data_IF_916939406427
#
_entry.id   IF_916939406427
#
_cell.length_a   1.000
_cell.length_b   1.000
_cell.length_c   1.000
_cell.angle_alpha   90.00
_cell.angle_beta   90.00
_cell.angle_gamma   90.00
#
_symmetry.space_group_name_H-M   'P 1'
#
loop_
_entity.id
_entity.type
_entity.pdbx_description
1 polymer ?
#
# COMPACT_ATOMS: atom_id res chain seq x y z
N UNK A 1 -9.58 7.57 -9.06
CA UNK A 1 -8.86 7.90 -7.70
C UNK A 1 -7.32 7.56 -7.85
N UNK A 2 -6.56 7.73 -7.19
CA UNK A 2 -4.48 7.16 -7.18
C UNK A 2 -5.20 6.66 -6.17
N UNK A 3 -4.63 5.33 -5.66
CA UNK A 3 -4.72 4.31 -4.71
C UNK A 3 -2.90 4.02 -4.25
N UNK A 4 -2.99 3.94 -3.16
CA UNK A 4 -1.60 3.42 -3.01
C UNK A 4 -2.05 2.34 -1.47
N UNK A 5 -1.69 0.98 -1.54
CA UNK A 5 -2.09 0.22 -0.92
C UNK A 5 -0.15 0.05 0.42
N UNK A 6 -0.54 -0.25 1.59
CA UNK A 6 0.90 -0.12 2.36
C UNK A 6 0.75 -1.78 2.09
N UNK A 7 2.18 -2.37 2.71
CA UNK A 7 2.01 -3.69 2.91
C UNK A 7 1.61 -4.79 3.22
N UNK A 8 0.99 -4.20 4.95
CA UNK A 8 -0.07 -5.29 5.43
C UNK A 8 -1.03 -5.20 4.41
N UNK A 9 -1.71 -4.41 3.83
CA UNK A 9 -2.73 -4.93 2.90
C UNK A 9 -2.70 -5.74 1.94
N UNK A 10 -1.57 -5.62 1.06
CA UNK A 10 -1.11 -6.19 0.10
C UNK A 10 -0.69 -7.81 0.82
N UNK A 11 0.12 -8.06 1.32
CA UNK A 11 0.33 -8.99 1.89
C UNK A 11 -1.16 -10.08 2.57
N UNK A 12 -1.67 -9.15 3.09
CA UNK A 12 -3.43 -10.08 3.05
C UNK A 12 -4.05 -10.59 2.07
N UNK A 13 -3.91 -9.32 1.19
CA UNK A 13 -4.58 -9.61 -0.04
C UNK A 13 -4.12 -11.18 -0.73
N UNK A 14 -2.94 -11.25 -0.95
CA UNK A 14 -2.49 -12.16 -1.37
C UNK A 14 -2.42 -13.69 -0.46
N UNK A 15 -2.17 -13.44 0.90
CA UNK A 15 -2.21 -14.36 1.76
C UNK A 15 -4.00 -15.04 2.12
N UNK A 16 -4.97 -14.23 2.19
CA UNK A 16 -6.15 -14.71 2.73
C UNK A 16 -7.68 -14.17 1.55
N UNK A 17 -8.71 -15.10 1.28
CA UNK A 17 -9.73 -14.23 0.66
C UNK A 17 -9.93 -13.16 1.94
N UNK A 18 -10.96 -12.10 1.79
CA UNK A 18 -11.14 -11.15 2.72
C UNK A 18 -11.25 -10.05 2.06
N UNK A 19 -11.06 -9.03 2.76
CA UNK A 19 -11.92 -7.34 2.08
C UNK A 19 -10.16 -7.39 1.84
N UNK A 20 -9.62 -6.97 2.30
CA UNK A 20 -8.10 -7.05 1.06
C UNK A 20 -7.50 -6.82 -0.30
N UNK A 21 -8.27 -8.51 -0.26
CA UNK A 21 -8.21 -8.90 -1.92
C UNK A 21 -8.93 -8.64 -2.40
N UNK A 22 -10.68 -8.03 -1.84
CA UNK A 22 -11.86 -7.89 -2.35
C UNK A 22 -11.32 -5.90 -3.18
N UNK A 23 -10.76 -5.25 -2.11
CA UNK A 23 -10.72 -4.00 -1.99
C UNK A 23 -9.50 -3.61 -3.22
N UNK A 24 -8.29 -4.86 -3.26
CA UNK A 24 -7.09 -4.63 -4.22
C UNK A 24 -7.93 -4.93 -5.74
N UNK A 25 -8.56 -5.98 -5.83
CA UNK A 25 -9.17 -6.63 -6.80
C UNK A 25 -9.73 -5.17 -7.67
N UNK A 26 -10.72 -4.56 -6.62
CA UNK A 26 -11.77 -3.09 -7.15
C UNK A 26 -10.64 -2.71 -7.73
N UNK A 27 -9.47 -1.68 -6.87
CA UNK A 27 -8.69 -0.79 -7.27
C UNK A 27 -8.04 -1.53 -8.29
N UNK A 28 -7.64 -2.09 -8.52
CA UNK A 28 -6.75 -2.95 -9.70
C UNK A 28 -7.97 -2.79 -11.27
N UNK A 29 -9.40 -2.99 -11.11
CA UNK A 29 -10.03 -2.85 -11.84
C UNK A 29 -10.45 -1.40 -12.42
N UNK A 30 -10.62 -0.50 -11.61
CA UNK A 30 -11.95 0.71 -11.88
C UNK A 30 -10.51 1.83 -11.41
N UNK A 31 -9.68 1.67 -10.93
CA UNK A 31 -8.59 2.90 -10.30
C UNK A 31 -7.27 2.74 -10.49
N UNK A 32 -6.49 3.74 -10.21
CA UNK A 32 -5.13 3.85 -10.56
C UNK A 32 -4.14 3.49 -9.73
N UNK A 33 -3.37 2.75 -9.87
CA UNK A 33 -2.39 2.18 -8.49
C UNK A 33 -1.48 2.61 -8.81
N UNK A 34 -0.69 3.39 -7.50
CA UNK A 34 0.81 3.25 -7.55
C UNK A 34 1.64 2.77 -6.43
N UNK A 35 2.29 2.60 -6.19
CA UNK A 35 3.44 1.53 -5.28
C UNK A 35 4.94 2.08 -5.01
N UNK A 36 5.02 2.05 -3.82
CA UNK A 36 6.56 2.56 -3.07
C UNK A 36 7.57 1.73 -3.52
N UNK A 37 8.62 2.15 -3.62
CA UNK A 37 9.62 1.28 -3.98
C UNK A 37 9.53 0.75 -2.18
N UNK A 38 9.58 0.94 -0.91
CA UNK A 38 9.52 0.56 0.08
C UNK A 38 8.53 -0.40 0.65
N UNK A 39 7.10 -0.31 -0.02
CA UNK A 39 6.63 -1.26 0.01
C UNK A 39 6.53 -2.60 -0.95
N UNK A 40 7.40 -2.43 -2.38
CA UNK A 40 7.78 -3.33 -2.89
C UNK A 40 8.65 -4.06 -2.29
N UNK A 41 9.76 -3.95 -1.68
CA UNK A 41 10.83 -4.13 -1.02
C UNK A 41 10.00 -5.13 0.12
N UNK A 42 9.19 -4.55 0.83
CA UNK A 42 8.48 -5.02 2.24
C UNK A 42 8.11 -6.81 1.82
N UNK A 43 6.92 -6.17 0.62
CA UNK A 43 6.13 -7.52 0.39
C UNK A 43 6.80 -8.46 -0.59
N UNK A 44 8.18 -8.43 -1.19
CA UNK A 44 9.13 -9.35 -1.36
C UNK A 44 9.67 -10.11 -0.35
N UNK A 45 10.12 -9.32 0.40
CA UNK A 45 10.74 -10.09 2.05
C UNK A 45 9.64 -10.97 2.77
N UNK A 46 8.28 -10.10 2.68
CA UNK A 46 7.41 -10.77 3.86
C UNK A 46 6.88 -12.21 2.81
N UNK A 47 6.72 -12.03 1.38
CA UNK A 47 6.41 -13.35 0.64
C UNK A 47 7.75 -14.90 0.51
N UNK A 48 8.69 -14.21 1.07
CA UNK A 48 9.90 -14.83 0.84
C UNK A 48 10.18 -15.85 2.11
N UNK A 49 10.13 -14.84 3.31
CA UNK A 49 10.80 -15.24 4.72
C UNK A 49 9.13 -16.07 5.37
N UNK A 50 8.13 -15.04 5.22
CA UNK A 50 6.69 -15.47 6.69
C UNK A 50 6.37 -16.21 5.59
N UNK A 51 5.43 -15.42 4.25
CA UNK A 51 4.69 -16.82 3.91
C UNK A 51 5.57 -17.62 3.11
N UNK A 52 6.49 -18.04 2.97
CA UNK A 52 7.48 -18.78 2.47
C UNK A 52 7.36 -19.22 0.39
N UNK A 53 6.92 -18.42 -0.16
CA UNK A 53 6.71 -18.59 -1.23
C UNK A 53 7.88 -18.53 -2.00
N UNK A 54 7.71 -19.84 -3.03
CA UNK A 54 8.86 -19.59 -3.82
C UNK A 54 9.70 -18.44 -4.48
N UNK A 55 11.21 -18.16 -4.57
CA UNK A 55 11.63 -17.28 -5.68
C UNK A 55 10.79 -16.86 -6.93
N UNK A 56 10.06 -17.90 -7.45
CA UNK A 56 9.40 -17.75 -9.02
C UNK A 56 7.93 -16.91 -8.15
N UNK A 57 7.40 -17.62 -7.49
CA UNK A 57 6.12 -16.45 -6.88
C UNK A 57 6.08 -15.48 -6.68
N UNK A 58 7.47 -15.30 -6.02
CA UNK A 58 7.46 -13.89 -5.24
C UNK A 58 7.74 -12.45 -6.83
N UNK A 59 8.25 -13.37 -7.64
CA UNK A 59 9.50 -12.80 -8.86
C UNK A 59 8.07 -12.12 -9.82
N UNK A 60 6.67 -13.37 -9.54
CA UNK A 60 5.47 -12.96 -10.52
C UNK A 60 4.65 -12.15 -9.63
N UNK A 61 4.76 -11.76 -8.53
CA UNK A 61 3.85 -10.53 -7.61
C UNK A 61 4.68 -9.22 -8.35
N UNK A 62 5.75 -9.06 -8.64
CA UNK A 62 6.73 -7.95 -8.47
C UNK A 62 6.33 -7.30 -9.60
N UNK A 63 6.68 -8.86 -10.29
CA UNK A 63 6.43 -8.35 -11.94
C UNK A 63 4.92 -7.73 -12.47
N UNK A 64 3.63 -8.23 -11.93
CA UNK A 64 2.45 -7.94 -11.53
C UNK A 64 2.23 -6.52 -11.15
N UNK A 65 2.82 -6.15 -9.93
CA UNK A 65 2.94 -4.84 -9.62
C UNK A 65 3.02 -3.79 -10.78
N UNK A 66 4.16 -3.84 -10.80
CA UNK A 66 5.47 -2.93 -12.44
C UNK A 66 4.54 -2.94 -12.98
N UNK A 67 3.90 -4.31 -14.14
CA UNK A 67 3.02 -4.12 -14.61
C UNK A 67 1.34 -2.87 -14.54
N UNK A 68 1.07 -3.08 -13.48
CA UNK A 68 -0.40 -2.56 -13.35
C UNK A 68 -0.50 -1.55 -12.49
N UNK A 69 0.95 -1.13 -11.87
CA UNK A 69 1.13 0.22 -10.94
C UNK A 69 1.90 1.18 -11.54
N UNK A 70 1.88 1.95 -11.22
CA UNK A 70 3.14 3.30 -10.85
C UNK A 70 4.22 3.35 -10.12
N UNK A 71 5.37 2.42 -10.10
CA UNK A 71 6.25 2.80 -9.20
C UNK A 71 7.01 3.73 -8.77
N UNK A 72 7.03 4.58 -7.19
CA UNK A 72 7.41 5.56 -7.01
C UNK A 72 8.51 5.13 -6.15
N UNK A 73 9.88 5.59 -6.80
CA UNK A 73 11.20 5.07 -6.35
C UNK A 73 11.75 6.32 -5.50
N UNK A 74 11.39 7.37 -5.77
CA UNK A 74 12.25 8.45 -4.91
C UNK A 74 11.30 9.82 -4.40
N UNK A 75 11.38 10.07 -3.29
CA UNK A 75 10.21 10.90 -2.53
C UNK A 75 11.04 11.75 -1.43
N UNK A 76 10.43 12.95 -1.53
CA UNK A 76 11.08 13.59 -0.60
C UNK A 76 11.10 13.38 1.15
N UNK A 77 12.08 13.43 1.92
CA UNK A 77 11.49 13.06 3.11
C UNK A 77 10.58 13.87 4.16
N UNK A 78 9.86 13.11 4.89
CA UNK A 78 8.45 14.26 5.84
C UNK A 78 9.32 14.07 6.97
N UNK A 79 8.66 14.67 8.00
CA UNK A 79 8.93 15.26 9.01
C UNK A 79 7.31 14.59 10.26
N UNK A 80 7.30 13.51 10.01
CA UNK A 80 6.47 12.86 11.18
C UNK A 80 7.55 12.08 12.12
N UNK A 81 7.73 13.22 13.60
CA UNK A 81 8.34 12.21 14.20
C UNK A 81 8.07 11.08 14.87
N UNK A 82 6.83 10.94 15.12
CA UNK A 82 6.14 9.89 15.86
C UNK A 82 6.32 8.89 14.98
N UNK A 83 6.36 8.87 13.62
CA UNK A 83 6.42 7.34 12.61
C UNK A 83 7.80 6.89 12.94
N UNK A 84 7.91 6.11 12.90
CA UNK A 84 9.35 5.15 12.29
C UNK A 84 9.72 5.42 10.89
N UNK A 85 10.89 5.10 10.47
CA UNK A 85 11.79 5.64 8.95
C UNK A 85 11.03 4.92 8.44
N UNK A 86 10.49 3.63 8.00
CA UNK A 86 9.67 2.75 7.74
C UNK A 86 8.08 3.69 6.77
N UNK A 87 7.74 3.44 8.29
CA UNK A 87 6.60 4.16 7.84
C UNK A 87 6.23 5.89 7.35
N UNK A 88 7.75 6.57 7.74
CA UNK A 88 7.75 7.78 6.76
C UNK A 88 7.53 7.57 5.49
N UNK A 89 8.59 6.51 5.08
CA UNK A 89 9.06 6.47 3.86
C UNK A 89 7.59 6.58 2.68
N UNK A 90 7.11 5.26 3.40
CA UNK A 90 6.18 4.94 2.79
C UNK A 90 5.08 5.43 2.53
N UNK A 91 4.62 6.75 3.37
CA UNK A 91 3.78 7.84 3.96
C UNK A 91 4.30 9.11 2.53
N UNK A 92 5.57 9.14 2.54
CA UNK A 92 6.29 9.98 1.69
C UNK A 92 6.52 9.15 -0.17
N UNK A 93 6.62 8.23 -0.28
CA UNK A 93 6.62 7.79 -1.63
C UNK A 93 4.68 8.32 -2.02
N UNK A 94 3.82 7.30 -1.17
CA UNK A 94 1.88 7.77 -1.67
C UNK A 94 2.07 9.12 -1.79
N UNK A 95 2.90 10.08 -0.87
CA UNK A 95 2.49 11.24 -1.34
C UNK A 95 3.28 11.90 -2.98
N UNK A 96 4.79 11.36 -3.06
CA UNK A 96 4.91 12.14 -4.18
C UNK A 96 4.51 11.30 -4.99
N UNK A 97 3.63 10.22 -5.58
CA UNK A 97 3.02 9.45 -6.21
C UNK A 97 1.90 9.88 -6.42
N UNK A 98 1.38 10.86 -5.98
CA UNK A 98 -0.18 12.03 -5.64
C UNK A 98 -1.18 11.04 -5.64
N UNK A 99 -0.81 10.39 -4.20
CA UNK A 99 -2.13 9.25 -3.92
C UNK A 99 -3.22 10.02 -3.71
N UNK A 100 -4.27 9.83 -3.99
CA UNK A 100 -5.64 10.26 -3.24
C UNK A 100 -5.86 9.72 -2.14
N UNK A 101 -5.26 8.23 -1.49
CA UNK A 101 -5.33 7.69 -0.56
C UNK A 101 -4.71 6.61 -0.21
N UNK A 102 -3.94 6.41 0.95
CA UNK A 102 -3.03 5.80 1.20
C UNK A 102 -3.93 4.52 1.59
N UNK A 103 -4.22 3.11 1.72
CA UNK A 103 -4.67 2.29 2.59
C UNK A 103 -3.65 1.32 3.10
N UNK A 104 -4.16 1.64 4.76
CA UNK A 104 -3.26 0.52 6.16
C UNK A 104 -4.10 0.33 6.69
N UNK A 105 -3.33 -1.22 7.49
CA UNK A 105 -3.71 -1.31 8.80
C UNK A 105 -2.99 -1.12 9.97
N UNK A 106 -1.81 -0.23 9.46
CA UNK A 106 -1.20 0.37 10.61
C UNK A 106 -1.56 1.78 11.55
N UNK A 107 -1.53 0.96 12.81
CA UNK A 107 -2.18 2.04 13.72
C UNK A 107 -1.59 3.62 13.82
N UNK A 108 -0.33 3.45 13.68
CA UNK A 108 0.79 4.37 13.71
C UNK A 108 0.62 5.55 12.65
N UNK A 109 -0.16 4.49 11.05
CA UNK A 109 -0.36 5.60 10.23
C UNK A 109 -1.94 6.29 10.68
N UNK A 110 -2.59 5.24 10.62
CA UNK A 110 -4.15 6.00 10.82
C UNK A 110 -4.11 7.04 12.04
N UNK A 111 -3.38 6.56 13.15
CA UNK A 111 -2.98 7.86 13.92
C UNK A 111 -2.96 9.18 13.43
N UNK A 112 -2.26 9.45 12.52
CA UNK A 112 -1.17 11.16 11.85
C UNK A 112 -2.55 11.30 10.79
N UNK A 113 -3.69 10.01 10.31
CA UNK A 113 -4.53 10.54 8.96
C UNK A 113 -4.99 11.90 9.28
N UNK A 114 -6.03 12.36 10.57
CA UNK A 114 -5.49 14.04 10.14
C UNK A 114 -4.68 15.13 10.08
N UNK A 115 -3.59 14.88 10.00
CA UNK A 115 -2.68 15.88 9.65
C UNK A 115 -1.99 15.08 8.59
N UNK A 116 -2.43 14.53 8.08
CA UNK A 116 -1.54 13.65 6.69
C UNK A 116 -2.09 14.69 5.19
N UNK A 117 -1.11 15.17 4.45
CA UNK A 117 -1.58 15.84 3.17
C UNK A 117 -2.32 15.16 2.16
N UNK A 118 -2.66 13.06 2.44
CA UNK A 118 -3.40 12.79 2.07
C UNK A 118 -4.36 12.18 2.75
N UNK A 119 -5.46 11.34 2.09
CA UNK A 119 -6.09 10.65 3.02
C UNK A 119 -5.53 9.11 3.41
N UNK A 120 -6.01 8.86 4.24
CA UNK A 120 -5.35 7.94 5.27
C UNK A 120 -6.23 6.53 6.00
N UNK A 121 -6.55 5.65 5.14
CA UNK A 121 -7.75 4.52 5.86
C UNK A 121 -7.63 3.67 6.18
N UNK A 122 -8.44 2.79 6.85
CA UNK A 122 -8.56 1.24 6.83
C UNK A 122 -8.79 0.83 6.02
N UNK A 123 -8.52 -0.42 5.61
CA UNK A 123 -9.16 -1.47 4.26
C UNK A 123 -10.95 -1.78 4.14
N UNK A 124 -11.34 -1.18 5.70
CA UNK A 124 -12.96 -0.97 6.00
C UNK A 124 -13.19 0.14 5.33
N UNK A 125 -12.36 1.53 5.66
CA UNK A 125 -13.03 2.95 5.47
C UNK A 125 -12.81 3.20 3.69
N UNK A 126 -11.86 2.06 3.19
CA UNK A 126 -11.42 2.23 2.08
C UNK A 126 -12.93 1.64 1.34
N UNK A 127 -12.86 0.37 2.06
CA UNK A 127 -14.66 -0.28 1.24
C UNK A 127 -15.42 0.94 1.04
N UNK A 128 -15.50 1.57 2.41
CA UNK A 128 -16.63 2.44 2.27
C UNK A 128 -16.62 3.51 1.16
N UNK A 129 -15.55 3.80 1.00
CA UNK A 129 -15.43 4.89 0.03
C UNK A 129 -15.96 4.11 -1.58
N UNK A 130 -15.14 3.05 -1.60
CA UNK A 130 -15.46 2.63 -3.08
C UNK A 130 -17.01 2.48 -2.89
N UNK A 131 -17.41 2.18 -2.10
CA UNK A 131 -19.62 2.20 -2.00
C UNK A 131 -19.89 3.60 -1.96
N UNK A 132 -18.87 4.41 -2.39
CA UNK A 132 -19.78 5.65 -2.39
C UNK A 132 -20.29 6.33 -0.97
N UNK A 133 -19.70 5.69 0.01
CA UNK A 133 -20.12 6.34 1.48
C UNK A 133 -19.10 7.57 2.00
#
# INVERSE_FOLDING_TARGET
MIVCFDTNVLVSAVATRGICADIVNAALAEHRLIVGATVLSELRQVLLTKLRLPVAAANEMDAFLRLHATVISKAPPLEFRELEQNDRAVLAEAIAGRADVLVTGDQDLLRIAARAPIKIVSPRGFWALLRGG
#
